data_IF_493794950555
#
_entry.id   IF_493794950555
#
_cell.length_a   1.000
_cell.length_b   1.000
_cell.length_c   1.000
_cell.angle_alpha   90.00
_cell.angle_beta   90.00
_cell.angle_gamma   90.00
#
_symmetry.space_group_name_H-M   'P 1'
#
loop_
_entity.id
_entity.type
_entity.pdbx_description
1 polymer ?
#
# COMPACT_ATOMS: atom_id res chain seq x y z
N UNK A 1 7.66 -15.36 24.99
CA UNK A 1 6.44 -15.36 25.39
C UNK A 1 5.23 -16.02 25.04
N UNK A 2 5.09 -16.63 25.79
CA UNK A 2 3.45 -17.69 25.52
C UNK A 2 2.64 -16.96 24.70
N UNK A 3 2.71 -17.23 23.48
CA UNK A 3 1.53 -16.71 22.84
C UNK A 3 0.00 -17.32 22.46
N UNK A 4 -1.07 -16.88 23.27
CA UNK A 4 -2.16 -17.48 23.69
C UNK A 4 -3.09 -17.49 23.13
N UNK A 5 -2.52 -17.23 21.15
CA UNK A 5 -3.51 -17.74 20.31
C UNK A 5 -3.66 -19.23 20.19
N UNK A 6 -4.95 -19.49 19.44
CA UNK A 6 -5.52 -20.78 19.61
C UNK A 6 -6.33 -20.62 18.45
N UNK A 7 -6.16 -21.68 17.39
CA UNK A 7 -7.21 -22.34 16.28
C UNK A 7 -8.35 -22.06 17.19
N UNK A 8 -10.07 -21.88 15.84
CA UNK A 8 -10.74 -22.85 16.33
C UNK A 8 -11.07 -24.04 16.22
N UNK A 9 -10.04 -24.58 15.60
CA UNK A 9 -9.82 -26.05 14.92
C UNK A 9 -11.52 -26.97 14.67
N UNK A 10 -12.02 -25.71 13.47
CA UNK A 10 -13.15 -25.48 12.61
C UNK A 10 -13.32 -26.62 11.34
N UNK A 11 -12.07 -27.40 11.05
CA UNK A 11 -11.84 -28.21 10.12
C UNK A 11 -11.25 -27.29 8.64
N UNK A 12 -11.45 -25.95 8.80
CA UNK A 12 -10.91 -24.90 7.53
C UNK A 12 -8.87 -24.89 7.66
N UNK A 13 -8.74 -24.47 6.61
CA UNK A 13 -7.20 -24.06 6.82
C UNK A 13 -6.88 -23.18 7.36
N UNK A 14 -5.84 -23.36 8.29
CA UNK A 14 -5.33 -22.52 9.22
C UNK A 14 -4.54 -21.37 8.43
N UNK A 15 -4.69 -20.15 8.35
CA UNK A 15 -4.18 -19.44 7.59
C UNK A 15 -4.16 -17.99 8.64
N UNK A 16 -2.36 -18.04 8.82
CA UNK A 16 -1.71 -16.84 8.94
C UNK A 16 -1.31 -15.76 8.49
N UNK A 17 -1.81 -14.36 8.50
CA UNK A 17 -1.78 -13.30 8.12
C UNK A 17 -1.05 -12.37 8.81
N UNK A 18 0.78 -11.75 8.09
CA UNK A 18 1.21 -11.30 8.72
C UNK A 18 1.16 -9.56 8.24
N UNK A 19 1.26 -8.42 8.96
CA UNK A 19 1.21 -7.63 8.78
C UNK A 19 1.85 -6.47 9.91
N UNK A 20 2.62 -5.22 9.25
CA UNK A 20 3.46 -4.82 9.62
C UNK A 20 3.08 -2.83 9.63
N UNK A 21 2.31 -2.57 8.37
CA UNK A 21 2.26 -1.27 8.28
C UNK A 21 0.42 -0.59 8.08
N UNK A 22 0.42 0.63 8.35
CA UNK A 22 -1.19 0.78 8.07
C UNK A 22 -1.25 1.02 6.34
N UNK A 23 -0.18 1.28 5.45
CA UNK A 23 -0.93 0.51 4.15
C UNK A 23 -1.15 -0.91 3.66
N UNK A 24 -0.38 -2.23 4.69
CA UNK A 24 -0.89 -3.13 4.33
C UNK A 24 -2.34 -3.85 4.87
N UNK A 25 -2.33 -2.96 6.45
CA UNK A 25 -3.97 -2.84 6.77
C UNK A 25 -4.69 -2.67 5.86
N UNK A 26 -4.75 -0.78 5.24
CA UNK A 26 -5.70 -0.59 4.40
C UNK A 26 -5.82 -1.77 3.41
N UNK A 27 -4.83 -2.21 2.69
CA UNK A 27 -5.37 -3.25 1.37
C UNK A 27 -5.39 -4.54 1.06
N UNK A 28 -5.33 -4.78 2.91
CA UNK A 28 -5.64 -6.26 3.06
C UNK A 28 -6.88 -6.61 3.44
N UNK A 29 -7.37 -5.19 4.25
CA UNK A 29 -9.13 -5.02 4.73
C UNK A 29 -10.16 -5.82 4.06
N UNK A 30 -10.01 -5.53 3.05
CA UNK A 30 -11.03 -6.82 2.43
C UNK A 30 -10.84 -7.97 2.19
N UNK A 31 -9.45 -8.39 1.88
CA UNK A 31 -8.78 -9.48 1.53
C UNK A 31 -9.36 -10.75 3.57
N UNK A 32 -8.76 -9.91 4.12
CA UNK A 32 -8.62 -10.42 5.96
C UNK A 32 -10.37 -10.44 5.81
N UNK A 33 -11.28 -9.58 6.10
CA UNK A 33 -12.54 -10.19 5.88
C UNK A 33 -13.13 -11.07 5.18
N UNK A 34 -13.11 -11.20 3.94
CA UNK A 34 -13.02 -12.72 3.45
C UNK A 34 -11.92 -14.01 3.73
N UNK A 35 -11.06 -13.62 4.25
CA UNK A 35 -10.26 -14.97 4.96
C UNK A 35 -10.97 -15.49 5.80
N UNK A 36 -11.01 -14.24 6.86
CA UNK A 36 -12.26 -14.58 8.24
C UNK A 36 -13.15 -15.72 7.65
N UNK A 37 -13.70 -15.09 6.81
CA UNK A 37 -15.27 -16.10 6.64
C UNK A 37 -15.07 -17.50 6.31
N UNK A 38 -14.40 -17.54 5.40
CA UNK A 38 -13.85 -18.90 4.84
C UNK A 38 -12.42 -19.46 5.07
N UNK A 39 -11.98 -19.11 5.72
CA UNK A 39 -11.10 -20.34 6.70
C UNK A 39 -10.79 -19.71 8.00
N UNK A 40 -9.75 -20.34 9.19
CA UNK A 40 -9.54 -20.37 10.73
C UNK A 40 -8.16 -19.63 10.94
N UNK A 41 -8.49 -18.21 10.95
CA UNK A 41 -7.27 -16.96 10.44
C UNK A 41 -6.86 -16.06 11.65
N UNK A 42 -5.60 -16.17 11.70
CA UNK A 42 -4.84 -15.30 12.89
C UNK A 42 -4.39 -14.49 12.34
N UNK A 43 -4.69 -13.12 12.49
CA UNK A 43 -3.58 -11.89 12.25
C UNK A 43 -2.44 -11.66 13.16
N UNK A 44 -1.42 -11.33 12.69
CA UNK A 44 -0.47 -10.86 13.22
C UNK A 44 0.15 -9.89 12.68
N UNK A 45 0.68 -8.91 13.91
CA UNK A 45 1.37 -7.55 13.71
C UNK A 45 2.38 -7.66 14.23
N UNK A 46 3.40 -7.07 13.02
CA UNK A 46 4.61 -6.99 13.65
C UNK A 46 5.21 -5.66 14.86
N UNK A 47 4.43 -4.68 14.62
CA UNK A 47 4.77 -3.54 15.65
C UNK A 47 5.88 -2.60 15.12
N UNK A 48 6.17 -2.87 13.77
CA UNK A 48 6.89 -1.98 13.56
C UNK A 48 6.68 -0.34 13.18
N UNK A 49 5.29 0.00 12.96
CA UNK A 49 5.00 1.28 13.33
C UNK A 49 4.32 1.36 14.37
N UNK A 50 5.13 1.75 15.73
CA UNK A 50 3.87 1.49 17.33
C UNK A 50 3.92 2.84 17.33
N UNK A 51 2.55 4.00 16.87
CA UNK A 51 1.78 4.72 16.94
C UNK A 51 0.17 4.19 17.45
N UNK A 52 0.39 3.72 18.99
CA UNK A 52 -1.27 2.86 19.39
C UNK A 52 -2.73 3.84 18.98
N UNK A 53 -2.71 5.01 18.75
CA UNK A 53 -3.48 5.66 18.86
C UNK A 53 -3.82 6.21 17.15
N UNK A 54 -2.78 5.59 16.40
CA UNK A 54 -3.13 5.85 14.82
C UNK A 54 -3.54 3.79 13.87
N UNK A 55 -2.91 3.33 14.89
CA UNK A 55 -3.83 1.51 14.79
C UNK A 55 -4.67 1.19 14.98
N UNK A 56 -5.72 1.55 15.80
CA UNK A 56 -6.99 1.55 16.71
C UNK A 56 -8.19 1.92 15.49
N UNK A 57 -7.98 3.30 15.16
CA UNK A 57 -8.61 3.86 14.13
C UNK A 57 -8.96 2.98 12.92
N UNK A 58 -7.63 2.37 12.11
CA UNK A 58 -7.51 1.77 10.92
C UNK A 58 -8.34 0.56 11.12
N UNK A 59 -8.01 -0.05 12.45
CA UNK A 59 -8.95 -1.08 12.48
C UNK A 59 -10.49 -1.13 12.61
N UNK A 60 -10.95 0.01 12.92
CA UNK A 60 -12.27 0.21 13.32
C UNK A 60 -12.63 0.77 12.23
N UNK A 61 -12.02 2.16 11.23
CA UNK A 61 -12.74 3.02 10.11
C UNK A 61 -12.82 1.37 8.82
N UNK A 62 -11.90 0.43 8.62
CA UNK A 62 -12.59 -1.03 8.03
C UNK A 62 -13.29 -2.07 8.77
N UNK A 63 -13.95 -1.55 9.87
CA UNK A 63 -15.12 -2.54 10.66
C UNK A 63 -14.01 -3.99 11.16
N UNK A 64 -13.14 -4.01 11.33
CA UNK A 64 -11.81 -5.17 11.11
C UNK A 64 -11.57 -5.00 12.62
N UNK A 65 -12.03 -6.62 13.54
CA UNK A 65 -10.60 -6.54 15.14
C UNK A 65 -9.64 -6.41 14.67
N UNK A 66 -8.94 -5.95 15.71
CA UNK A 66 -7.12 -5.98 15.75
C UNK A 66 -6.52 -6.91 15.16
N UNK A 67 -5.29 -6.98 15.87
CA UNK A 67 -4.20 -7.93 15.29
C UNK A 67 -4.93 -9.56 16.47
N UNK A 68 -4.44 -10.45 16.19
CA UNK A 68 -4.90 -11.49 17.23
C UNK A 68 -3.45 -11.85 18.35
N UNK A 69 -2.33 -11.61 17.50
CA UNK A 69 -0.76 -11.58 17.94
C UNK A 69 -0.40 -10.21 17.54
N UNK A 70 0.51 -9.46 18.42
CA UNK A 70 1.42 -8.77 18.58
C UNK A 70 2.74 -8.89 18.89
N UNK A 71 3.67 -9.26 17.28
CA UNK A 71 5.16 -9.75 17.77
C UNK A 71 5.99 -8.69 18.33
N UNK A 72 5.78 -7.53 18.45
CA UNK A 72 6.75 -6.88 18.76
C UNK A 72 8.43 -6.39 18.51
N UNK A 73 8.85 -6.26 17.33
CA UNK A 73 10.10 -6.77 16.47
C UNK A 73 10.58 -5.49 16.46
N UNK A 74 10.40 -4.47 17.23
CA UNK A 74 11.39 -3.57 16.46
C UNK A 74 12.84 -3.06 17.55
N UNK A 75 13.74 -3.56 16.55
CA UNK A 75 15.53 -3.35 17.65
C UNK A 75 15.60 -2.13 17.66
N UNK A 76 17.13 -2.11 17.95
CA UNK A 76 17.74 -1.08 18.04
C UNK A 76 18.38 0.05 16.82
N UNK A 77 18.13 -1.29 15.40
CA UNK A 77 18.77 -0.91 14.10
C UNK A 77 17.44 -1.53 13.08
N UNK A 78 17.79 -0.94 12.07
CA UNK A 78 17.44 -1.64 10.91
C UNK A 78 17.63 -3.01 11.42
N UNK A 79 19.08 -3.53 10.99
CA UNK A 79 19.55 -4.99 11.05
C UNK A 79 18.82 -5.70 12.08
N UNK A 80 18.43 -5.50 13.47
CA UNK A 80 17.85 -6.22 14.09
C UNK A 80 16.41 -6.07 14.25
N UNK A 81 15.92 -5.18 13.77
CA UNK A 81 14.43 -5.57 13.37
C UNK A 81 14.11 -6.22 12.38
N UNK A 82 14.81 -5.90 10.73
CA UNK A 82 14.87 -7.35 10.08
C UNK A 82 14.80 -8.59 10.39
N UNK A 83 16.06 -9.13 11.42
CA UNK A 83 16.12 -10.47 11.94
C UNK A 83 15.17 -10.61 13.45
N UNK A 84 14.50 -9.88 13.93
CA UNK A 84 13.44 -9.94 14.80
C UNK A 84 12.65 -10.35 14.31
N UNK A 85 11.77 -9.63 13.10
CA UNK A 85 10.74 -10.31 12.23
C UNK A 85 11.09 -11.64 11.39
N UNK A 86 12.34 -12.23 11.44
CA UNK A 86 12.36 -13.84 11.23
C UNK A 86 12.54 -14.37 12.29
N UNK A 87 12.95 -14.08 13.41
CA UNK A 87 12.98 -14.73 14.90
C UNK A 87 11.54 -15.05 15.19
N UNK A 88 11.12 -13.97 15.31
CA UNK A 88 9.75 -14.24 16.04
C UNK A 88 8.43 -14.80 15.24
N UNK A 89 7.95 -14.44 13.68
CA UNK A 89 7.64 -14.81 12.68
C UNK A 89 8.25 -16.98 13.15
N UNK A 90 9.41 -17.11 12.94
CA UNK A 90 9.63 -18.66 13.59
C UNK A 90 9.08 -18.63 14.95
N UNK A 91 9.32 -18.27 15.34
CA UNK A 91 8.68 -18.76 16.62
C UNK A 91 7.02 -18.87 16.74
N UNK A 92 6.51 -17.49 16.60
CA UNK A 92 5.16 -17.77 16.19
C UNK A 92 4.65 -18.98 15.05
N UNK A 93 5.13 -19.36 14.15
CA UNK A 93 4.81 -20.54 13.11
C UNK A 93 5.35 -21.73 14.22
N UNK A 94 6.32 -21.65 14.59
CA UNK A 94 6.55 -23.16 15.17
C UNK A 94 5.52 -23.62 16.04
N UNK A 95 5.11 -22.63 16.74
CA UNK A 95 4.06 -22.74 18.02
C UNK A 95 2.69 -23.02 17.63
N UNK A 96 1.92 -21.85 16.93
CA UNK A 96 0.78 -22.15 15.99
C UNK A 96 0.32 -23.36 14.90
N UNK A 97 1.36 -23.60 14.40
CA UNK A 97 1.59 -24.47 13.20
C UNK A 97 0.87 -24.17 12.06
N UNK A 98 0.36 -22.90 11.70
CA UNK A 98 -0.55 -22.44 10.57
C UNK A 98 -0.04 -23.29 8.99
N UNK A 99 -1.09 -23.69 8.40
CA UNK A 99 -1.41 -24.09 7.24
C UNK A 99 -1.35 -23.47 6.01
N UNK A 100 -0.73 -22.18 6.03
CA UNK A 100 -0.51 -21.56 5.52
C UNK A 100 -0.11 -19.96 5.61
N UNK A 101 0.47 -19.32 4.81
CA UNK A 101 1.07 -18.04 5.70
C UNK A 101 0.24 -16.44 4.35
N UNK A 102 0.11 -16.15 4.38
CA UNK A 102 -0.67 -14.60 3.16
C UNK A 102 0.30 -13.78 4.06
N UNK A 103 1.17 -12.83 2.95
CA UNK A 103 1.81 -11.63 3.02
C UNK A 103 1.49 -10.82 1.51
N UNK A 104 1.76 -9.56 2.01
CA UNK A 104 1.70 -8.58 1.04
C UNK A 104 2.97 -7.23 1.20
N UNK A 105 3.08 -7.67 -0.30
CA UNK A 105 4.26 -6.69 -0.73
C UNK A 105 5.69 -6.44 -0.02
N UNK A 106 6.35 -5.23 0.06
CA UNK A 106 7.44 -5.35 0.30
C UNK A 106 8.27 -4.77 1.52
N UNK A 107 7.24 -4.72 2.43
CA UNK A 107 7.66 -4.01 4.09
C UNK A 107 8.68 -5.45 4.55
N UNK A 108 9.46 -4.85 5.85
CA UNK A 108 9.84 -5.58 6.68
C UNK A 108 8.73 -6.82 6.93
N UNK A 109 7.87 -6.63 7.21
CA UNK A 109 6.75 -7.83 7.48
C UNK A 109 6.83 -9.16 6.52
N UNK A 110 7.34 -8.82 5.23
CA UNK A 110 7.20 -9.67 4.32
C UNK A 110 8.65 -10.76 4.20
N UNK A 111 9.53 -10.22 4.88
CA UNK A 111 10.82 -10.99 5.55
C UNK A 111 10.32 -12.41 6.30
N UNK A 112 9.27 -12.61 6.87
CA UNK A 112 8.35 -13.72 7.70
C UNK A 112 7.93 -14.93 6.79
N UNK A 113 8.39 -14.76 5.59
CA UNK A 113 8.66 -15.70 4.47
C UNK A 113 9.86 -16.94 4.69
N UNK A 114 11.08 -15.69 5.13
CA UNK A 114 11.57 -16.73 5.06
C UNK A 114 11.79 -18.10 6.23
N UNK A 115 10.90 -17.89 7.55
CA UNK A 115 10.81 -18.97 8.55
C UNK A 115 9.66 -19.56 8.32
N UNK A 116 8.37 -19.29 7.42
CA UNK A 116 7.64 -20.24 6.48
C UNK A 116 8.34 -21.02 5.70
N UNK A 117 9.13 -20.76 5.25
CA UNK A 117 10.04 -21.58 3.73
C UNK A 117 10.64 -22.70 4.79
N UNK A 118 11.19 -22.18 5.85
CA UNK A 118 12.54 -22.97 6.78
C UNK A 118 11.43 -24.07 7.16
N UNK A 119 9.82 -23.64 7.88
CA UNK A 119 9.04 -24.60 8.18
C UNK A 119 8.16 -25.29 7.37
N UNK A 120 8.37 -25.28 6.20
CA UNK A 120 7.40 -25.75 4.54
C UNK A 120 6.20 -25.28 4.76
N UNK A 121 5.56 -24.27 5.46
CA UNK A 121 4.71 -23.68 5.01
C UNK A 121 3.80 -23.11 3.91
N UNK A 122 3.32 -23.18 2.94
CA UNK A 122 3.00 -22.40 1.93
C UNK A 122 2.55 -20.76 2.30
N UNK A 123 3.57 -20.52 1.14
CA UNK A 123 3.07 -18.97 1.45
C UNK A 123 2.75 -18.24 -0.13
N UNK A 124 1.87 -17.34 0.42
CA UNK A 124 0.98 -16.67 -0.80
C UNK A 124 1.26 -15.25 -0.57
N UNK A 125 2.07 -14.42 -1.72
CA UNK A 125 2.56 -13.03 -1.91
C UNK A 125 1.72 -12.48 -2.87
N UNK A 126 0.65 -11.44 -1.95
CA UNK A 126 0.59 -10.26 -2.62
C UNK A 126 1.14 -9.05 -3.13
N UNK A 127 0.70 -8.49 -4.03
CA UNK A 127 1.87 -7.47 -4.77
C UNK A 127 3.13 -8.41 -5.27
N UNK A 128 3.45 -9.38 -5.54
CA UNK A 128 4.59 -9.99 -6.29
C UNK A 128 5.21 -9.09 -7.64
N UNK A 129 5.81 -9.50 -7.51
CA UNK A 129 6.76 -8.78 -9.42
C UNK A 129 6.64 -7.31 -9.43
N UNK A 130 6.65 -6.48 -8.40
CA UNK A 130 6.32 -5.56 -8.74
C UNK A 130 8.12 -4.63 -8.64
N UNK A 131 8.49 -4.01 -9.56
CA UNK A 131 10.22 -3.32 -9.82
C UNK A 131 10.29 -1.58 -10.01
N UNK A 132 11.13 -1.00 -9.05
CA UNK A 132 11.14 0.22 -9.48
C UNK A 132 12.65 0.47 -9.81
N UNK A 133 13.27 -0.23 -10.33
CA UNK A 133 14.79 -0.29 -10.61
C UNK A 133 15.53 1.03 -9.52
N UNK A 134 15.32 1.37 -8.59
CA UNK A 134 16.24 1.79 -7.88
C UNK A 134 16.20 1.33 -6.77
N UNK A 135 17.57 0.27 -6.74
CA UNK A 135 17.94 -0.64 -5.88
C UNK A 135 18.85 0.10 -4.34
N UNK A 136 18.84 1.42 -4.17
CA UNK A 136 18.69 2.26 -2.58
C UNK A 136 17.33 1.82 -2.30
N UNK A 137 16.50 1.65 -2.57
CA UNK A 137 14.98 0.91 -1.55
C UNK A 137 15.46 -0.09 -1.12
N UNK A 138 15.17 -0.03 0.44
CA UNK A 138 15.63 -1.18 0.95
C UNK A 138 14.09 -2.34 0.85
N UNK A 139 12.70 -1.69 0.05
CA UNK A 139 12.09 -2.47 -0.35
C UNK A 139 12.10 -3.50 -1.64
N UNK A 140 13.04 -2.70 -2.39
CA UNK A 140 13.47 -3.92 -3.90
C UNK A 140 14.05 -4.74 -3.33
N UNK A 141 15.31 -4.72 -2.73
CA UNK A 141 15.62 -5.91 -1.63
C UNK A 141 14.84 -6.42 -1.47
N UNK A 142 13.85 -6.67 -0.60
CA UNK A 142 12.80 -7.21 0.04
C UNK A 142 11.94 -7.98 -0.49
N UNK A 143 11.30 -7.42 -1.89
CA UNK A 143 10.64 -8.23 -3.09
C UNK A 143 11.12 -8.79 -3.66
N UNK A 144 12.85 -8.68 -4.21
CA UNK A 144 13.44 -9.66 -4.72
C UNK A 144 13.23 -11.16 -4.27
N UNK A 145 13.74 -10.75 -2.61
CA UNK A 145 13.91 -11.88 -2.02
C UNK A 145 12.41 -12.98 -1.85
N UNK A 146 11.20 -12.33 -1.38
CA UNK A 146 10.19 -12.70 -1.49
C UNK A 146 9.34 -13.21 -2.43
N UNK A 147 9.81 -12.54 -3.34
CA UNK A 147 9.10 -13.34 -4.94
C UNK A 147 9.98 -14.56 -5.35
N UNK A 148 11.09 -15.11 -5.30
CA UNK A 148 11.50 -16.08 -5.09
C UNK A 148 11.40 -17.09 -4.26
N UNK A 149 11.42 -16.67 -3.01
CA UNK A 149 11.00 -17.76 -2.11
C UNK A 149 9.82 -18.18 -1.89
N UNK A 150 8.52 -17.02 -2.20
CA UNK A 150 7.05 -17.87 -2.31
C UNK A 150 6.50 -18.86 -2.81
N UNK A 151 5.88 -19.38 -2.73
CA UNK A 151 5.31 -20.55 -3.32
C UNK A 151 4.28 -20.40 -4.21
N UNK A 152 3.63 -19.32 -3.86
CA UNK A 152 2.44 -18.74 -4.99
C UNK A 152 2.62 -17.00 -4.94
N UNK A 153 2.75 -16.99 -5.89
CA UNK A 153 3.08 -15.22 -6.46
C UNK A 153 1.64 -14.79 -6.99
N UNK A 154 1.42 -13.78 -6.37
CA UNK A 154 0.11 -13.01 -6.75
C UNK A 154 0.25 -11.54 -6.73
N UNK A 155 0.78 -11.45 -8.28
CA UNK A 155 0.85 -10.12 -8.97
C UNK A 155 -0.54 -8.69 -9.00
N UNK A 156 -0.38 -7.63 -8.84
CA UNK A 156 -1.68 -7.07 -9.36
C UNK A 156 -1.95 -7.11 -10.66
N UNK A 157 -0.50 -6.54 -11.45
CA UNK A 157 -0.57 -6.38 -13.06
C UNK A 157 -0.32 -7.41 -13.88
N UNK A 158 -0.41 -7.52 -15.19
CA UNK A 158 0.21 -8.28 -16.15
C UNK A 158 1.38 -8.02 -16.32
N UNK A 159 1.64 -6.92 -16.17
CA UNK A 159 3.26 -6.46 -16.07
C UNK A 159 3.84 -7.01 -15.08
N UNK A 160 3.51 -7.11 -13.88
CA UNK A 160 4.33 -7.72 -12.76
C UNK A 160 4.18 -9.32 -13.20
N UNK A 161 3.22 -9.63 -13.61
CA UNK A 161 3.45 -11.44 -13.77
C UNK A 161 4.19 -11.29 -14.64
N UNK A 162 5.15 -10.63 -15.68
CA UNK A 162 5.60 -10.92 -17.05
C UNK A 162 7.07 -10.88 -16.18
N UNK A 163 7.40 -9.82 -15.65
CA UNK A 163 8.78 -9.85 -14.69
C UNK A 163 8.89 -10.86 -13.92
N UNK A 164 7.70 -11.79 -13.42
CA UNK A 164 8.24 -13.26 -12.31
C UNK A 164 8.38 -13.97 -13.55
N UNK A 165 8.04 -14.27 -14.42
CA UNK A 165 7.80 -15.15 -15.37
C UNK A 165 9.36 -14.77 -16.38
N UNK A 166 9.85 -13.67 -16.52
CA UNK A 166 11.30 -13.26 -16.85
C UNK A 166 12.26 -13.92 -15.94
N UNK A 167 11.74 -13.47 -14.54
CA UNK A 167 12.82 -13.75 -13.34
C UNK A 167 13.10 -15.76 -13.38
N UNK A 168 12.21 -16.58 -13.79
CA UNK A 168 11.98 -18.04 -13.67
C UNK A 168 11.08 -18.08 -13.18
N UNK A 169 10.21 -17.85 -12.47
CA UNK A 169 9.39 -18.07 -11.32
C UNK A 169 8.07 -19.46 -12.35
N UNK A 170 7.44 -20.03 -11.39
CA UNK A 170 6.62 -21.13 -12.01
C UNK A 170 5.12 -20.32 -12.50
N UNK A 171 5.19 -20.58 -13.76
CA UNK A 171 3.87 -19.92 -14.16
C UNK A 171 2.23 -21.00 -14.06
N UNK A 172 2.26 -22.02 -13.31
CA UNK A 172 1.45 -22.49 -12.98
C UNK A 172 1.41 -22.08 -11.30
N UNK A 173 2.09 -21.12 -10.98
CA UNK A 173 2.11 -20.81 -9.57
C UNK A 173 2.06 -19.32 -9.25
N UNK A 174 1.56 -18.33 -10.38
CA UNK A 174 1.74 -16.94 -10.95
C UNK A 174 0.56 -16.49 -11.27
N UNK A 175 -0.20 -16.20 -10.21
CA UNK A 175 -1.92 -15.71 -10.98
C UNK A 175 -2.27 -14.19 -10.81
N UNK A 176 -2.62 -13.38 -11.88
CA UNK A 176 -2.53 -11.82 -11.65
C UNK A 176 -3.99 -11.72 -11.04
N UNK A 177 -4.08 -11.12 -9.89
CA UNK A 177 -5.26 -11.04 -8.71
C UNK A 177 -5.73 -9.96 -9.24
N UNK A 178 -5.21 -8.18 -9.61
CA UNK A 178 -5.57 -6.99 -9.68
C UNK A 178 -5.32 -6.60 -8.59
N UNK A 179 -5.01 -4.80 -8.16
CA UNK A 179 -4.87 -4.29 -6.82
C UNK A 179 -6.08 -4.63 -6.42
N UNK A 180 -6.07 -4.77 -4.81
CA UNK A 180 -7.14 -4.72 -3.64
C UNK A 180 -7.56 -3.25 -3.48
N UNK A 181 -7.00 -2.46 -3.96
CA UNK A 181 -7.36 -0.98 -3.66
C UNK A 181 -9.10 -0.36 -4.35
N UNK A 182 -9.12 -1.20 -5.32
CA UNK A 182 -10.53 -0.70 -5.79
C UNK A 182 -11.49 -1.40 -4.81
N UNK A 183 -11.75 -2.87 -5.00
CA UNK A 183 -12.66 -3.37 -3.51
C UNK A 183 -12.49 -2.28 -2.45
N UNK A 184 -11.11 -2.25 -1.53
CA UNK A 184 -11.50 -1.68 -0.78
C UNK A 184 -12.09 0.00 -0.68
N UNK A 185 -12.13 0.72 -1.40
CA UNK A 185 -12.75 2.36 -1.78
C UNK A 185 -14.15 1.63 -2.47
N UNK A 186 -14.20 0.95 -3.17
CA UNK A 186 -15.92 0.21 -3.16
C UNK A 186 -16.25 0.08 -2.10
N UNK A 187 -16.06 -1.24 -1.03
CA UNK A 187 -16.25 -0.81 -0.02
C UNK A 187 -16.82 0.59 0.59
N UNK A 188 -15.97 0.98 1.06
CA UNK A 188 -15.69 2.41 1.68
C UNK A 188 -16.35 3.67 0.99
N UNK A 189 -16.86 3.27 -0.43
CA UNK A 189 -17.28 4.63 -0.98
C UNK A 189 -18.39 5.37 -0.53
N UNK A 190 -19.21 5.26 0.49
CA UNK A 190 -20.34 5.84 0.82
C UNK A 190 -19.98 6.83 2.32
N UNK A 191 -19.17 6.16 2.57
CA UNK A 191 -18.34 6.68 3.76
C UNK A 191 -17.72 8.07 3.46
N UNK A 192 -16.76 7.37 2.35
CA UNK A 192 -15.97 8.70 1.67
C UNK A 192 -17.08 9.60 1.37
N UNK A 193 -18.01 9.42 0.71
CA UNK A 193 -18.84 10.34 0.01
C UNK A 193 -19.45 11.43 0.96
N UNK A 194 -19.91 10.42 2.48
CA UNK A 194 -20.39 11.11 3.54
C UNK A 194 -19.44 11.92 4.12
N UNK A 195 -18.23 11.86 4.24
CA UNK A 195 -17.22 12.83 4.97
C UNK A 195 -17.39 14.15 4.67
N UNK A 196 -17.23 14.49 5.76
CA UNK A 196 -17.55 16.66 6.26
C UNK A 196 -16.35 17.21 6.29
N UNK A 197 -15.30 16.26 5.92
CA UNK A 197 -14.17 16.99 6.04
C UNK A 197 -13.57 18.43 5.04
N UNK A 198 -14.26 18.23 4.24
CA UNK A 198 -14.48 19.87 3.90
C UNK A 198 -14.88 20.68 4.66
N UNK A 199 -16.03 21.12 5.21
CA UNK A 199 -16.42 21.84 6.43
C UNK A 199 -15.83 21.91 7.42
N UNK A 200 -15.08 21.21 7.99
CA UNK A 200 -14.39 20.68 9.19
C UNK A 200 -12.41 21.42 8.89
N UNK A 201 -12.41 21.76 7.62
CA UNK A 201 -11.17 22.25 7.27
C UNK A 201 -11.22 23.59 6.84
N UNK A 202 -12.58 23.98 6.62
CA UNK A 202 -13.31 25.50 5.40
C UNK A 202 -12.11 25.19 4.04
N UNK A 203 -12.53 24.30 3.75
CA UNK A 203 -12.16 23.64 1.72
C UNK A 203 -13.48 23.57 1.59
N UNK A 204 -12.91 24.40 -0.02
CA UNK A 204 -14.27 24.29 -1.13
C UNK A 204 -13.75 23.43 -2.20
N UNK A 205 -14.80 22.68 -2.91
CA UNK A 205 -14.62 21.58 -3.77
C UNK A 205 -13.95 22.25 -5.05
N UNK A 206 -12.63 21.93 -5.40
CA UNK A 206 -12.00 22.37 -6.98
C UNK A 206 -11.03 23.38 -6.42
N UNK A 207 -11.09 24.37 -5.00
CA UNK A 207 -10.81 25.17 -4.88
C UNK A 207 -9.27 24.89 -3.81
N UNK A 208 -8.73 23.99 -3.62
CA UNK A 208 -7.29 23.51 -2.80
C UNK A 208 -6.69 22.09 -4.11
N UNK A 209 -5.77 22.34 -3.64
CA UNK A 209 -4.55 21.10 -3.88
C UNK A 209 -4.21 20.50 -2.36
N UNK A 210 -4.71 18.92 -2.74
CA UNK A 210 -4.19 17.89 -1.80
C UNK A 210 -2.54 17.80 -1.94
N UNK A 211 -1.53 17.50 -1.23
CA UNK A 211 -0.71 17.56 -1.13
C UNK A 211 -0.21 16.14 -0.40
N UNK A 212 0.32 15.19 0.05
CA UNK A 212 1.39 14.29 0.36
C UNK A 212 2.51 13.71 0.08
N UNK A 213 3.49 14.23 1.06
CA UNK A 213 4.55 14.01 0.14
C UNK A 213 5.53 13.38 1.84
N UNK A 214 6.09 12.03 1.99
CA UNK A 214 6.56 11.38 2.86
C UNK A 214 7.65 10.31 2.53
N UNK A 215 8.04 10.30 1.70
CA UNK A 215 9.27 9.34 1.13
C UNK A 215 10.69 10.17 0.84
N UNK A 216 11.03 8.72 1.69
CA UNK A 216 12.50 8.97 1.65
C UNK A 216 13.48 9.68 0.92
N UNK A 217 13.53 9.39 -0.54
CA UNK A 217 14.36 9.90 -1.40
C UNK A 217 13.69 11.46 -1.78
N UNK A 218 12.11 11.81 -1.53
CA UNK A 218 12.44 13.45 -1.50
C UNK A 218 12.44 14.37 -0.37
N UNK A 219 12.52 13.76 0.72
CA UNK A 219 12.55 14.34 2.38
C UNK A 219 13.88 14.03 2.86
N UNK A 220 14.44 13.37 2.70
CA UNK A 220 15.70 12.97 3.44
C UNK A 220 17.16 13.64 3.12
N UNK A 221 17.18 14.04 1.14
CA UNK A 221 18.44 15.00 1.34
C UNK A 221 18.12 16.36 1.47
N UNK A 222 18.89 17.07 1.80
CA UNK A 222 18.75 18.93 1.81
C UNK A 222 17.92 19.20 -0.20
N UNK A 223 18.71 18.96 -0.49
CA UNK A 223 18.89 19.46 -2.16
C UNK A 223 17.67 19.02 -2.48
N UNK A 224 16.78 17.51 -2.68
CA UNK A 224 15.49 17.44 -2.94
C UNK A 224 14.36 17.84 -1.68
N UNK A 225 14.71 18.04 -0.55
CA UNK A 225 13.51 18.66 0.28
C UNK A 225 13.72 20.48 -0.30
N UNK A 226 14.47 20.92 -0.44
CA UNK A 226 14.16 22.21 -1.24
C UNK A 226 13.48 22.43 -2.22
N UNK A 227 14.12 21.63 -3.04
CA UNK A 227 13.29 21.54 -4.86
C UNK A 227 12.31 20.98 -4.63
N UNK A 228 11.69 20.08 -3.78
CA UNK A 228 10.44 20.01 -3.52
C UNK A 228 8.93 21.39 -3.50
N UNK A 229 9.81 21.62 -1.63
CA UNK A 229 9.02 22.47 -1.23
C UNK A 229 9.03 24.31 -1.80
N UNK A 230 9.87 24.49 -2.59
CA UNK A 230 9.72 25.57 -3.76
C UNK A 230 8.83 24.88 -4.99
N UNK A 231 8.60 23.83 -4.97
CA UNK A 231 8.05 23.37 -6.29
C UNK A 231 6.77 23.95 -5.70
N UNK A 232 6.28 23.55 -4.46
CA UNK A 232 4.93 23.52 -3.59
C UNK A 232 4.57 25.21 -3.33
N UNK A 233 5.68 25.91 -3.05
CA UNK A 233 5.20 27.46 -2.94
C UNK A 233 4.91 27.86 -4.26
N UNK A 234 5.54 27.49 -5.16
CA UNK A 234 5.06 28.17 -6.89
C UNK A 234 3.98 27.33 -6.76
N UNK A 235 3.31 26.25 -6.72
CA UNK A 235 2.41 25.75 -7.02
C UNK A 235 0.98 26.79 -6.19
N UNK A 236 1.84 27.09 -4.84
CA UNK A 236 0.61 27.78 -3.97
C UNK A 236 0.69 29.76 -4.78
N UNK A 237 1.26 30.09 -5.27
CA UNK A 237 1.52 31.47 -5.94
C UNK A 237 0.91 31.14 -7.20
N UNK A 238 1.02 30.23 -8.05
CA UNK A 238 0.47 30.16 -9.15
C UNK A 238 -1.28 29.62 -9.39
N UNK A 239 -1.38 28.65 -8.57
CA UNK A 239 -2.76 28.49 -8.28
C UNK A 239 -3.94 29.42 -7.23
N UNK A 240 -3.13 30.36 -6.41
CA UNK A 240 -3.75 31.03 -5.87
C UNK A 240 -4.84 30.66 -4.72
N UNK A 241 -4.59 28.79 -4.15
CA UNK A 241 -5.54 28.57 -3.42
C UNK A 241 -4.84 27.70 -2.68
N UNK A 242 -5.55 26.79 -1.14
CA UNK A 242 -5.15 26.68 -0.10
C UNK A 242 -4.50 25.09 -0.76
N UNK A 243 -3.31 24.87 -0.16
CA UNK A 243 -2.60 23.38 -0.44
C UNK A 243 -2.34 22.88 0.85
N UNK A 244 -3.68 21.92 0.90
CA UNK A 244 -4.05 21.05 2.05
C UNK A 244 -2.16 19.84 1.82
N UNK A 245 -1.47 20.03 2.95
CA UNK A 245 -0.45 19.10 3.35
C UNK A 245 -0.84 18.20 4.30
N UNK A 246 -1.15 16.87 3.94
CA UNK A 246 -1.35 15.53 4.52
C UNK A 246 0.16 15.24 5.07
N UNK A 247 0.81 15.94 6.52
CA UNK A 247 1.98 15.63 7.04
C UNK A 247 2.24 14.65 8.03
N UNK A 248 3.20 13.85 7.63
CA UNK A 248 3.57 12.19 8.31
C UNK A 248 4.42 13.48 9.59
N UNK A 249 4.23 12.96 10.69
CA UNK A 249 5.45 13.71 12.00
C UNK A 249 6.78 13.14 11.12
N UNK A 250 7.60 12.78 10.19
CA UNK A 250 9.20 12.50 9.63
C UNK A 250 8.53 13.82 8.74
N UNK A 251 8.06 13.63 8.18
CA UNK A 251 8.27 15.24 7.14
C UNK A 251 7.69 16.70 7.88
N UNK A 252 6.87 16.46 8.69
CA UNK A 252 6.80 17.47 9.67
C UNK A 252 8.09 18.20 10.48
N UNK A 253 8.66 16.70 11.48
CA UNK A 253 9.41 17.54 11.47
C UNK A 253 11.23 17.95 10.89
N UNK A 254 11.32 17.31 9.98
CA UNK A 254 12.29 17.78 8.70
C UNK A 254 11.81 18.79 8.85
N UNK A 255 10.68 19.43 7.91
CA UNK A 255 10.48 20.64 7.92
C UNK A 255 10.43 21.91 8.99
N UNK A 256 10.51 21.29 10.32
CA UNK A 256 10.37 22.02 11.56
C UNK A 256 12.11 22.62 11.56
N UNK A 257 12.99 21.32 11.60
CA UNK A 257 13.94 21.57 11.67
C UNK A 257 15.21 22.22 10.16
N UNK A 258 14.53 22.24 9.20
CA UNK A 258 14.81 22.78 8.29
C UNK A 258 14.59 24.54 7.55
N UNK A 259 13.75 25.02 8.73
CA UNK A 259 13.87 26.44 8.79
C UNK A 259 12.95 27.15 7.17
N UNK A 260 12.47 25.76 6.52
CA UNK A 260 12.05 26.19 4.94
C UNK A 260 10.98 26.83 5.41
N UNK A 261 10.52 27.96 4.57
CA UNK A 261 9.20 28.96 5.02
C UNK A 261 8.53 28.17 3.58
N UNK A 262 7.25 27.88 4.17
CA UNK A 262 5.91 27.58 3.10
C UNK A 262 5.22 29.08 2.84
N UNK A 263 4.80 29.32 2.00
CA UNK A 263 4.16 29.75 1.11
C UNK A 263 2.62 29.75 2.56
N UNK A 264 2.08 31.14 2.71
CA UNK A 264 1.01 31.17 3.66
C UNK A 264 -0.18 30.27 3.12
N UNK A 265 -0.54 29.80 1.60
CA UNK A 265 -1.58 28.97 1.31
C UNK A 265 -1.22 27.35 1.87
N UNK A 266 -0.19 27.55 1.92
CA UNK A 266 0.61 25.90 2.21
C UNK A 266 -0.33 25.23 3.72
N UNK A 267 -1.38 24.92 4.32
CA UNK A 267 -2.01 24.50 5.69
C UNK A 267 -1.19 23.26 5.90
N UNK A 268 -0.71 22.79 6.74
CA UNK A 268 0.32 21.58 7.27
C UNK A 268 -0.96 20.71 8.04
N UNK A 269 -1.38 19.88 8.08
CA UNK A 269 -2.35 18.85 8.62
C UNK A 269 -1.69 17.84 9.47
N UNK A 270 -2.31 16.94 10.21
CA UNK A 270 -1.71 15.37 11.01
C UNK A 270 -2.33 14.59 9.78
N UNK A 271 -2.06 13.42 9.76
CA UNK A 271 -2.31 12.62 8.66
C UNK A 271 -3.90 12.32 9.21
N UNK A 272 -4.47 12.24 8.04
CA UNK A 272 -5.99 12.17 7.87
C UNK A 272 -6.58 10.81 7.08
N UNK A 273 -7.34 10.49 8.13
CA UNK A 273 -8.27 8.73 8.55
C UNK A 273 -8.61 8.24 6.86
N UNK A 274 -8.49 7.38 6.39
CA UNK A 274 -8.86 6.91 5.19
C UNK A 274 -9.92 7.59 4.37
N UNK A 275 -10.90 7.50 4.94
CA UNK A 275 -12.50 8.33 4.22
C UNK A 275 -12.42 9.44 4.13
N UNK A 276 -11.40 10.46 5.11
CA UNK A 276 -11.48 11.43 5.01
C UNK A 276 -10.27 12.40 3.26
N UNK A 277 -9.35 11.42 3.84
CA UNK A 277 -8.40 11.54 2.79
C UNK A 277 -8.34 11.10 1.52
N UNK A 278 -9.56 10.19 1.44
CA UNK A 278 -10.17 9.85 0.11
C UNK A 278 -11.00 10.82 -0.46
N UNK A 279 -11.95 11.55 0.32
CA UNK A 279 -13.04 12.02 -0.10
C UNK A 279 -12.44 13.78 -0.32
N UNK A 280 -11.35 13.97 0.18
CA UNK A 280 -10.56 15.60 -0.25
C UNK A 280 -9.90 14.69 -1.65
N UNK A 281 -9.46 13.88 -1.74
CA UNK A 281 -8.43 13.25 -3.50
C UNK A 281 -9.68 13.50 -4.34
N UNK A 282 -11.35 13.09 -3.70
CA UNK A 282 -12.12 13.17 -5.19
C UNK A 282 -12.41 14.62 -5.29
N UNK A 283 -12.66 15.43 -4.08
CA UNK A 283 -12.96 17.08 -4.47
C UNK A 283 -11.89 18.07 -4.82
N UNK A 284 -10.16 17.54 -4.93
CA UNK A 284 -9.56 18.50 -5.36
C UNK A 284 -9.44 19.03 -6.39
N UNK A 285 -8.50 20.00 -6.61
CA UNK A 285 -8.54 21.19 -7.89
C UNK A 285 -7.28 19.99 -8.51
N UNK A 286 -6.48 19.78 -8.06
CA UNK A 286 -5.24 18.40 -8.15
C UNK A 286 -5.09 17.89 -7.29
N UNK A 287 -4.37 16.65 -7.20
CA UNK A 287 -3.88 15.73 -5.77
C UNK A 287 -2.34 15.47 -6.13
N UNK A 288 -1.39 15.84 -5.95
CA UNK A 288 0.08 15.94 -5.58
C UNK A 288 0.54 15.03 -4.64
N UNK A 289 1.18 13.63 -5.09
CA UNK A 289 1.75 12.77 -4.17
C UNK A 289 2.55 11.85 -4.61
N UNK A 290 3.35 11.48 -3.80
CA UNK A 290 4.51 10.24 -3.77
C UNK A 290 3.73 9.16 -3.27
N UNK A 291 2.89 9.16 -3.03
CA UNK A 291 2.40 7.70 -2.75
C UNK A 291 2.04 6.70 -4.03
N UNK A 292 2.51 5.20 -3.22
CA UNK A 292 2.43 4.05 -4.25
C UNK A 292 1.24 3.99 -4.76
N UNK A 293 -0.10 4.14 -4.00
CA UNK A 293 -1.19 3.48 -4.48
C UNK A 293 -2.14 4.85 -5.26
N UNK A 294 -1.43 6.18 -5.21
CA UNK A 294 -2.29 7.31 -6.18
C UNK A 294 -2.61 6.73 -7.20
N UNK A 295 -1.66 5.88 -8.11
CA UNK A 295 -2.14 5.24 -9.11
C UNK A 295 -3.57 4.36 -9.58
N UNK A 296 -3.61 3.80 -8.23
CA UNK A 296 -3.95 2.74 -7.97
C UNK A 296 -5.92 3.37 -7.52
N UNK A 297 -5.96 4.22 -7.11
CA UNK A 297 -6.82 5.24 -6.40
C UNK A 297 -7.51 5.79 -7.47
N UNK A 298 -6.48 6.57 -8.76
CA UNK A 298 -7.07 7.60 -9.68
C UNK A 298 -7.64 6.69 -10.37
N UNK A 299 -7.00 5.81 -11.45
CA UNK A 299 -7.52 4.38 -11.73
C UNK A 299 -8.97 4.14 -11.14
N UNK A 300 -9.44 3.80 -10.00
CA UNK A 300 -11.14 2.93 -9.38
C UNK A 300 -11.59 4.64 -9.61
N UNK A 301 -10.81 5.89 -9.22
CA UNK A 301 -12.47 7.31 -9.78
C UNK A 301 -12.25 7.47 -10.95
N UNK A 302 -11.27 7.27 -12.27
CA UNK A 302 -11.76 7.26 -13.20
C UNK A 302 -12.77 5.99 -13.56
N UNK A 303 -12.67 5.07 -13.15
CA UNK A 303 -13.73 4.20 -13.27
C UNK A 303 -14.96 4.15 -13.03
N UNK A 304 -15.41 4.96 -11.82
CA UNK A 304 -16.50 5.21 -11.55
C UNK A 304 -17.22 6.60 -11.64
N UNK A 305 -16.40 6.75 -13.03
CA UNK A 305 -16.68 8.55 -13.66
C UNK A 305 -16.82 9.63 -12.98
N UNK A 306 -16.19 9.50 -11.83
CA UNK A 306 -15.12 10.87 -11.10
C UNK A 306 -13.80 11.22 -11.18
N UNK A 307 -13.43 11.32 -12.17
CA UNK A 307 -11.89 11.59 -12.74
C UNK A 307 -11.24 12.68 -11.68
N UNK A 308 -9.69 12.04 -10.81
CA UNK A 308 -8.85 13.11 -10.53
C UNK A 308 -7.83 13.59 -11.00
N UNK A 309 -7.49 14.96 -10.87
CA UNK A 309 -6.12 15.35 -11.60
C UNK A 309 -4.94 14.47 -10.81
N UNK A 310 -4.37 13.25 -10.84
CA UNK A 310 -3.38 13.06 -10.54
C UNK A 310 -2.17 13.16 -10.68
N UNK A 311 -1.34 13.61 -9.85
CA UNK A 311 0.29 14.17 -10.42
C UNK A 311 1.52 13.58 -9.33
N UNK A 312 2.00 12.69 -9.76
CA UNK A 312 2.49 11.65 -8.77
C UNK A 312 4.09 12.95 -8.72
N UNK A 313 4.66 12.66 -7.44
CA UNK A 313 6.10 13.48 -7.63
C UNK A 313 7.31 12.27 -7.00
N UNK A 314 7.54 11.50 -8.48
CA UNK A 314 8.35 10.56 -8.03
C UNK A 314 9.67 10.62 -8.94
N UNK A 315 10.28 10.62 -8.84
CA UNK A 315 11.32 9.95 -10.06
C UNK A 315 11.20 8.50 -11.03
N UNK A 316 10.51 7.50 -10.41
CA UNK A 316 10.32 6.40 -11.22
C UNK A 316 8.72 6.19 -10.40
N UNK A 317 8.43 4.85 -10.96
CA UNK A 317 7.03 4.33 -10.52
C UNK A 317 7.42 2.71 -10.78
N UNK A 318 6.68 2.10 -9.88
CA UNK A 318 6.35 0.62 -9.51
C UNK A 318 5.03 0.50 -10.94
N UNK A 319 4.32 1.27 -11.22
CA UNK A 319 3.28 0.67 -11.77
C UNK A 319 3.20 1.91 -13.13
N UNK A 320 4.10 1.01 -14.28
CA UNK A 320 4.13 1.34 -15.63
C UNK A 320 2.77 1.50 -16.37
N UNK A 321 1.94 0.76 -15.71
CA UNK A 321 0.85 0.25 -16.68
C UNK A 321 -0.35 1.53 -16.42
N UNK A 322 -0.17 1.90 -15.84
CA UNK A 322 -1.45 3.11 -15.12
C UNK A 322 -0.84 4.30 -16.05
N UNK A 323 0.11 4.36 -16.24
CA UNK A 323 1.18 5.44 -17.34
C UNK A 323 0.53 5.12 -18.27
N UNK A 324 0.77 4.11 -18.95
CA UNK A 324 0.53 3.35 -20.42
C UNK A 324 -1.31 3.59 -20.39
N UNK A 325 -1.81 3.45 -19.33
CA UNK A 325 -3.25 4.30 -19.73
C UNK A 325 -3.97 5.43 -19.31
N UNK A 326 -3.09 6.52 -18.98
CA UNK A 326 -2.92 7.68 -18.56
C UNK A 326 -3.76 8.36 -17.11
N UNK A 327 -3.78 7.14 -16.44
CA UNK A 327 -4.61 7.50 -15.35
C UNK A 327 -3.85 8.52 -14.64
N UNK A 328 -2.60 9.02 -14.75
CA UNK A 328 -2.01 10.12 -13.70
C UNK A 328 -0.86 10.46 -14.41
N UNK A 329 0.00 11.56 -13.80
CA UNK A 329 0.84 11.98 -14.70
C UNK A 329 1.91 11.74 -13.56
N UNK A 330 3.30 11.96 -14.13
CA UNK A 330 4.26 11.52 -13.41
C UNK A 330 5.47 12.26 -13.70
N UNK A 331 5.44 13.26 -12.34
CA UNK A 331 6.51 14.53 -12.68
C UNK A 331 7.45 14.39 -11.19
N UNK A 332 8.39 14.89 -11.93
CA UNK A 332 10.06 15.25 -10.95
C UNK A 332 9.63 15.82 -9.77
N UNK A 333 10.63 16.35 -8.70
CA UNK A 333 10.23 17.49 -8.03
C UNK A 333 10.98 18.87 -8.10
N UNK A 334 10.90 19.36 -9.35
CA UNK A 334 11.49 20.46 -9.53
C UNK A 334 10.38 21.09 -10.27
N UNK A 335 10.32 22.68 -9.73
CA UNK A 335 9.50 23.39 -10.17
C UNK A 335 8.72 23.60 -11.41
N UNK A 336 9.43 23.64 -12.67
CA UNK A 336 8.98 23.81 -13.66
C UNK A 336 8.36 22.38 -14.09
N UNK A 337 8.85 21.26 -14.18
CA UNK A 337 7.93 19.83 -14.22
C UNK A 337 6.85 19.59 -13.48
N UNK A 338 6.71 20.00 -12.10
CA UNK A 338 5.75 19.82 -11.20
C UNK A 338 4.96 20.62 -11.48
N UNK A 339 4.66 21.97 -12.35
CA UNK A 339 3.87 23.08 -12.49
C UNK A 339 3.31 22.78 -13.93
N UNK A 340 4.15 21.97 -14.53
CA UNK A 340 3.69 21.66 -16.01
C UNK A 340 3.07 20.67 -15.88
N UNK A 341 3.39 19.41 -15.32
CA UNK A 341 2.36 18.24 -15.21
C UNK A 341 1.10 18.85 -14.07
N UNK A 342 1.01 19.37 -13.23
CA UNK A 342 0.20 20.32 -12.37
C UNK A 342 -0.63 20.95 -13.27
N UNK A 343 -0.44 21.69 -14.61
CA UNK A 343 -1.41 22.06 -15.39
C UNK A 343 -1.96 21.23 -16.39
N UNK A 344 -0.91 20.56 -17.09
CA UNK A 344 -1.81 19.13 -17.92
C UNK A 344 -2.91 18.58 -17.13
N UNK A 345 -2.81 18.02 -16.04
CA UNK A 345 -3.48 17.45 -15.46
C UNK A 345 -4.99 17.87 -14.92
N UNK A 346 -5.23 19.21 -14.59
CA UNK A 346 -5.91 19.68 -14.44
C UNK A 346 -7.14 19.82 -15.75
N UNK A 347 -6.19 20.55 -16.92
CA UNK A 347 -6.70 20.88 -18.01
C UNK A 347 -7.21 19.41 -18.84
N UNK A 348 -6.66 18.27 -18.42
CA UNK A 348 -6.74 17.12 -19.21
C UNK A 348 -8.70 16.63 -18.18
N UNK A 349 -7.93 16.77 -16.90
CA UNK A 349 -9.82 16.22 -16.11
C UNK A 349 -10.72 17.23 -16.61
N UNK A 350 -10.42 18.81 -16.95
CA UNK A 350 -11.61 19.93 -17.28
C UNK A 350 -11.92 19.31 -18.92
N UNK A 351 -11.05 18.85 -20.05
CA UNK A 351 -11.75 19.03 -21.27
C UNK A 351 -12.39 17.09 -20.92
N UNK A 352 -12.45 16.35 -20.07
CA UNK A 352 -12.76 15.17 -19.96
C UNK A 352 -12.05 13.97 -21.15
N UNK A 353 -10.45 13.91 -21.22
CA UNK A 353 -9.30 13.67 -21.78
C UNK A 353 -8.26 12.78 -21.00
N UNK A 354 -8.78 12.57 -19.97
CA UNK A 354 -7.72 12.02 -18.94
C UNK A 354 -7.77 10.39 -19.41
N UNK A 355 -7.30 9.24 -19.83
CA UNK A 355 -6.73 8.27 -20.08
C UNK A 355 -7.91 7.36 -19.88
N UNK A 356 -8.03 5.99 -19.83
CA UNK A 356 -8.61 4.97 -19.46
C UNK A 356 -8.31 4.25 -18.03
N UNK A 357 -9.03 3.62 -17.45
CA UNK A 357 -8.96 2.99 -16.43
C UNK A 357 -7.83 2.13 -16.04
N UNK A 358 -6.92 1.90 -15.71
CA UNK A 358 -6.40 0.69 -15.79
C UNK A 358 -6.96 -0.92 -15.25
N UNK A 359 -7.15 -1.85 -16.07
CA UNK A 359 -7.94 -2.81 -15.82
C UNK A 359 -7.40 -3.80 -14.57
N UNK A 360 -6.03 -3.52 -13.99
CA UNK A 360 -5.26 -4.31 -12.75
C UNK A 360 -6.03 -3.41 -11.83
N UNK A 361 -6.06 -2.41 -11.83
CA UNK A 361 -6.84 -1.55 -10.50
C UNK A 361 -8.37 -1.31 -10.66
N UNK A 362 -9.01 -1.55 -11.12
CA UNK A 362 -10.42 -1.47 -11.10
C UNK A 362 -11.44 -3.02 -10.97
N UNK A 363 -10.39 -3.68 -10.34
CA UNK A 363 -11.71 -5.01 -9.94
C UNK A 363 -11.56 -4.82 -8.73
N UNK A 364 -12.74 -5.50 -8.54
CA UNK A 364 -13.46 -4.69 -7.14
C UNK A 364 -13.67 -6.81 -6.55
N UNK A 365 -13.12 -7.90 -7.02
CA UNK A 365 -13.31 -9.40 -6.31
C UNK A 365 -11.84 -9.55 -5.95
N UNK A 366 -10.99 -9.20 -5.59
CA UNK A 366 -9.81 -9.51 -5.50
C UNK A 366 -9.74 -10.25 -4.21
N UNK A 367 -10.13 -10.25 -3.18
CA UNK A 367 -10.38 -10.80 -2.00
C UNK A 367 -11.03 -11.97 -1.98
N UNK A 368 -12.10 -12.15 -3.20
CA UNK A 368 -12.59 -13.55 -3.67
C UNK A 368 -11.28 -14.84 -4.65
N UNK A 369 -10.44 -13.73 -5.17
CA UNK A 369 -9.69 -14.77 -6.28
C UNK A 369 -8.62 -15.00 -5.03
N UNK A 370 -7.79 -14.07 -4.43
CA UNK A 370 -7.12 -14.77 -3.16
C UNK A 370 -7.64 -15.75 -2.38
N UNK A 371 -8.90 -15.47 -1.83
CA UNK A 371 -9.41 -16.97 -0.76
C UNK A 371 -9.48 -18.52 -2.08
N UNK A 372 -10.10 -18.29 -3.31
CA UNK A 372 -10.23 -19.32 -4.12
C UNK A 372 -8.98 -19.67 -4.14
N UNK A 373 -7.27 -19.10 -4.31
CA UNK A 373 -6.38 -19.54 -4.93
C UNK A 373 -5.72 -20.16 -3.66
N UNK A 374 -5.72 -19.55 -2.50
CA UNK A 374 -5.20 -19.87 -1.32
C UNK A 374 -6.13 -21.24 -0.94
N UNK A 375 -7.30 -21.70 -1.29
CA UNK A 375 -8.13 -22.68 -0.98
C UNK A 375 -7.59 -23.85 -1.70
N UNK A 376 -7.28 -23.45 -3.04
CA UNK A 376 -6.77 -24.54 -4.01
C UNK A 376 -5.06 -24.85 -4.12
N UNK A 377 -4.86 -23.98 -3.57
CA UNK A 377 -2.77 -24.46 -3.73
C UNK A 377 -2.60 -24.74 -2.31
N UNK A 378 -2.72 -24.61 -1.25
CA UNK A 378 -2.53 -25.58 0.00
C UNK A 378 -1.85 -26.46 -0.10
N UNK A 379 -2.84 -27.59 -0.51
CA UNK A 379 -2.61 -28.72 -0.67
C UNK A 379 -1.96 -29.18 -1.89
N UNK A 380 -1.92 -28.39 -2.84
CA UNK A 380 -0.57 -28.30 -4.36
C UNK A 380 0.76 -28.45 -3.65
N UNK A 381 0.66 -27.14 -3.28
CA UNK A 381 2.04 -26.81 -2.58
C UNK A 381 2.66 -27.85 -1.91
N UNK A 382 2.04 -28.38 -0.46
CA UNK A 382 2.30 -29.29 0.36
C UNK A 382 2.71 -30.72 -0.53
N UNK A 383 2.37 -31.12 -1.44
CA UNK A 383 2.49 -32.00 -2.28
C UNK A 383 3.63 -31.92 -3.39
N UNK A 384 3.14 -30.97 -4.52
CA UNK A 384 4.12 -30.76 -5.22
C UNK A 384 5.50 -30.33 -4.93
N UNK A 385 5.46 -29.20 -3.58
CA UNK A 385 6.80 -28.50 -3.17
C UNK A 385 7.19 -29.43 -2.13
N UNK A 386 6.40 -29.53 -1.46
CA UNK A 386 6.86 -29.85 0.21
C UNK A 386 7.05 -31.41 0.24
N UNK A 387 6.51 -32.14 -0.64
CA UNK A 387 6.28 -33.55 -1.01
C UNK A 387 5.69 -34.59 0.46
N UNK A 388 5.07 -33.48 0.99
CA UNK A 388 4.27 -33.88 2.35
C UNK A 388 3.05 -34.76 2.11
N UNK A 389 3.56 -36.09 2.86
CA UNK A 389 2.69 -37.21 2.46
C UNK A 389 0.96 -36.82 3.18
N UNK A 390 0.07 -38.00 2.81
CA UNK A 390 -1.60 -36.97 2.92
C UNK A 390 -1.27 -36.98 4.24
N UNK A 391 -2.07 -36.15 5.65
CA UNK A 391 -1.65 -36.20 6.50
C UNK A 391 -3.41 -36.88 7.23
#
# INVERSE_FOLDING_TARGET
MRNTFEWKNNGKIKLLIIVGTRPEIIRLSATIKRCREFFDCCIAHTGQNYDVNLNDVFWSDFSLSGPDVWMNIVGENLGQTCGNVIARSYELMADIKPDALLILGDTNSCLSAISAKRLHIPIFHMEAGNRCKDECLPEETNRRIVDVISDVNLPYSEAAKKYLHEMGMPKERTYCTGSPMAEVLRGNLEKIKSSDVLGRLGLEKDQYILLSAHREENIDTEKNFISLFTAINALAEKYDVPILYSCHPRSKKRLEESGFTLDKRVRVSEPLGFNDYNHLQMNALAVVSDSGTLPEESSFYLSIGHPIAAVCIRTSTERPEALETGDFILAGISTQELLQATDMAIEMKRQGILGKPCPDYTDETVSMKVVRIIQSYVNVVNKMVWRKEDR
#
